data_IF_820683567239
#
_entry.id   IF_820683567239
#
_cell.length_a   1.000
_cell.length_b   1.000
_cell.length_c   1.000
_cell.angle_alpha   90.00
_cell.angle_beta   90.00
_cell.angle_gamma   90.00
#
_symmetry.space_group_name_H-M   'P 1'
#
loop_
_entity.id
_entity.type
_entity.pdbx_description
1 polymer ?
#
# COMPACT_ATOMS: atom_id res chain seq x y z
N UNK A 1 29.18 -10.13 -32.61
CA UNK A 1 28.22 -10.69 -31.81
C UNK A 1 28.58 -11.64 -31.31
N UNK A 2 28.58 -11.20 -29.53
CA UNK A 2 28.68 -12.17 -28.53
C UNK A 2 27.83 -12.93 -28.01
N UNK A 3 27.57 -13.98 -27.48
CA UNK A 3 26.36 -14.55 -27.53
C UNK A 3 25.48 -14.58 -26.22
N UNK A 4 24.19 -14.83 -26.40
CA UNK A 4 23.50 -14.72 -25.10
C UNK A 4 23.99 -15.55 -24.00
N UNK A 5 24.70 -16.11 -23.91
CA UNK A 5 24.91 -17.31 -22.80
C UNK A 5 26.32 -16.78 -22.21
N UNK A 6 26.89 -16.03 -22.50
CA UNK A 6 28.19 -15.57 -22.04
C UNK A 6 27.60 -14.21 -20.91
N UNK A 7 26.56 -13.29 -21.57
CA UNK A 7 25.77 -12.61 -20.35
C UNK A 7 25.89 -13.07 -18.85
N UNK A 8 24.94 -14.55 -19.51
CA UNK A 8 24.48 -15.44 -18.13
C UNK A 8 25.25 -16.44 -16.82
N UNK A 9 26.02 -16.16 -17.33
CA UNK A 9 27.83 -17.00 -16.65
C UNK A 9 29.08 -16.25 -15.90
N UNK A 10 28.26 -14.69 -16.38
CA UNK A 10 29.57 -13.55 -15.47
C UNK A 10 29.20 -13.79 -14.41
N UNK A 11 29.91 -14.76 -13.53
CA UNK A 11 30.12 -15.05 -12.02
C UNK A 11 29.87 -13.58 -11.05
N UNK A 12 28.91 -13.49 -10.36
CA UNK A 12 28.45 -13.03 -9.38
C UNK A 12 29.43 -12.34 -8.54
N UNK A 13 29.91 -10.73 -8.44
CA UNK A 13 31.00 -10.97 -7.83
C UNK A 13 30.88 -11.34 -6.58
N UNK A 14 31.78 -11.79 -6.27
CA UNK A 14 32.01 -12.09 -4.65
C UNK A 14 31.42 -10.66 -3.75
N UNK A 15 30.44 -10.98 -3.11
CA UNK A 15 29.98 -9.84 -2.17
C UNK A 15 31.01 -9.21 -1.46
N UNK A 16 31.77 -7.98 -1.56
CA UNK A 16 32.76 -7.65 -0.82
C UNK A 16 31.74 -7.78 0.53
N UNK A 17 32.46 -8.33 1.58
CA UNK A 17 31.93 -7.71 2.34
C UNK A 17 32.14 -6.28 3.47
N UNK A 18 31.04 -6.49 3.52
CA UNK A 18 30.28 -4.78 3.91
C UNK A 18 31.44 -4.89 4.96
N UNK A 19 31.89 -4.15 5.30
CA UNK A 19 32.46 -4.01 6.83
C UNK A 19 31.43 -4.21 7.92
N UNK A 20 30.98 -4.50 8.64
CA UNK A 20 30.17 -4.60 9.84
C UNK A 20 29.93 -2.84 10.32
N UNK A 21 28.76 -3.05 10.26
CA UNK A 21 28.51 -1.27 10.35
C UNK A 21 28.84 -1.04 11.90
N UNK A 22 29.41 -0.20 12.22
CA UNK A 22 29.50 0.11 14.30
C UNK A 22 27.85 0.39 14.38
N UNK A 23 27.13 -0.25 15.32
CA UNK A 23 25.61 0.26 16.22
C UNK A 23 25.37 2.06 16.18
N UNK A 24 24.94 2.13 15.28
CA UNK A 24 24.69 3.64 15.47
C UNK A 24 25.16 4.54 13.99
N UNK A 25 26.00 4.04 13.34
CA UNK A 25 26.71 4.52 11.91
C UNK A 25 25.52 5.38 11.45
N UNK A 26 25.49 6.43 10.42
CA UNK A 26 24.55 7.15 9.85
C UNK A 26 24.56 5.62 8.73
N UNK A 27 23.26 5.56 7.86
CA UNK A 27 23.31 5.02 7.03
C UNK A 27 23.30 5.58 5.88
N UNK A 28 24.06 5.51 4.71
CA UNK A 28 23.97 6.16 3.82
C UNK A 28 22.72 6.98 2.94
N UNK A 29 22.31 7.93 2.95
CA UNK A 29 20.78 8.46 2.56
C UNK A 29 20.70 8.04 1.18
N UNK A 30 19.57 6.71 1.28
CA UNK A 30 19.02 6.35 0.54
C UNK A 30 17.64 6.79 0.70
N UNK A 31 17.77 8.07 1.46
CA UNK A 31 16.51 8.87 1.69
C UNK A 31 15.80 9.22 1.07
N UNK A 32 14.16 9.16 0.42
CA UNK A 32 13.55 9.68 -0.86
C UNK A 32 13.41 10.84 -0.16
N UNK A 33 14.31 12.08 -0.29
CA UNK A 33 14.38 13.64 0.13
C UNK A 33 13.71 14.18 -1.09
N UNK A 34 12.76 14.95 -0.77
CA UNK A 34 12.75 15.91 -1.68
C UNK A 34 12.74 17.42 -1.81
N UNK A 35 12.90 18.16 -2.58
CA UNK A 35 12.61 19.47 -2.69
C UNK A 35 11.71 19.76 -3.48
N UNK A 36 11.07 21.19 -2.91
CA UNK A 36 10.54 21.90 -3.20
C UNK A 36 10.09 23.29 -3.49
N UNK A 37 10.26 23.71 -4.93
CA UNK A 37 10.63 25.29 -5.52
C UNK A 37 9.24 25.88 -5.95
N UNK A 38 9.60 27.07 -5.85
CA UNK A 38 8.71 27.65 -6.28
C UNK A 38 7.72 27.49 -7.50
N UNK A 39 8.27 27.18 -8.55
CA UNK A 39 7.34 26.15 -9.67
C UNK A 39 5.93 25.18 -9.24
N UNK A 40 6.85 24.39 -8.46
CA UNK A 40 6.09 23.50 -7.64
C UNK A 40 4.76 24.08 -6.76
N UNK A 41 5.17 25.08 -5.97
CA UNK A 41 4.18 26.47 -5.21
C UNK A 41 3.69 26.42 -5.76
N UNK A 42 3.28 27.33 -6.85
CA UNK A 42 2.87 27.96 -7.96
C UNK A 42 1.80 26.74 -8.52
N UNK A 43 2.16 25.89 -9.08
CA UNK A 43 1.47 24.87 -9.59
C UNK A 43 0.35 24.91 -8.34
N UNK A 44 0.74 24.05 -7.27
CA UNK A 44 -0.12 23.76 -6.28
C UNK A 44 -0.81 24.98 -6.19
N UNK A 45 -1.17 26.31 -5.76
CA UNK A 45 -1.86 27.18 -5.51
C UNK A 45 -2.54 27.19 -6.62
N UNK A 46 -2.31 26.88 -7.85
CA UNK A 46 -2.92 27.57 -8.76
C UNK A 46 -3.99 26.49 -9.26
N UNK A 47 -4.06 25.28 -8.75
CA UNK A 47 -4.73 23.75 -8.72
C UNK A 47 -5.89 24.08 -7.23
N UNK A 48 -5.31 24.36 -6.85
CA UNK A 48 -6.62 25.25 -5.82
C UNK A 48 -7.32 26.68 -5.56
N UNK A 49 -6.75 27.44 -6.83
CA UNK A 49 -7.58 28.20 -6.66
C UNK A 49 -6.87 29.83 -5.34
N UNK A 50 -5.94 29.53 -5.01
CA UNK A 50 -5.14 30.21 -4.51
C UNK A 50 -5.26 31.74 -4.48
N UNK A 51 -6.09 32.70 -3.94
CA UNK A 51 -5.91 33.92 -4.16
C UNK A 51 -5.29 34.84 -2.90
N UNK A 52 -5.84 34.11 -1.39
CA UNK A 52 -4.94 34.67 -0.10
C UNK A 52 -3.93 33.96 0.65
N UNK A 53 -2.89 34.05 0.75
CA UNK A 53 -1.89 33.59 1.06
C UNK A 53 -1.10 34.04 1.95
N UNK A 54 -0.95 33.32 3.30
CA UNK A 54 0.21 33.65 4.22
C UNK A 54 1.49 33.11 3.68
N UNK A 55 2.39 34.33 3.62
CA UNK A 55 3.71 33.80 3.57
C UNK A 55 4.72 33.43 4.86
N UNK A 56 5.04 32.76 5.42
CA UNK A 56 6.14 32.21 6.98
C UNK A 56 7.31 31.99 6.34
N UNK A 57 8.02 33.22 6.28
CA UNK A 57 9.96 33.15 6.13
C UNK A 57 10.07 34.82 6.47
N UNK A 58 11.32 34.64 5.89
CA UNK A 58 12.26 35.77 6.32
C UNK A 58 11.76 36.85 5.53
N UNK A 59 12.82 38.27 5.06
CA UNK A 59 12.52 39.16 4.43
C UNK A 59 12.74 39.11 2.85
N UNK A 60 13.40 38.63 3.00
CA UNK A 60 14.49 37.86 1.47
C UNK A 60 13.15 36.99 0.80
N UNK A 61 12.75 36.27 1.55
CA UNK A 61 11.84 35.07 0.86
C UNK A 61 10.46 35.80 0.63
N UNK A 62 10.29 36.78 1.30
CA UNK A 62 8.86 37.44 1.40
C UNK A 62 9.46 38.47 -0.59
N UNK A 63 10.38 38.96 -0.52
CA UNK A 63 11.01 40.00 -2.17
C UNK A 63 10.77 38.45 -3.05
N UNK A 64 11.30 37.75 -2.61
CA UNK A 64 11.42 36.53 -3.63
C UNK A 64 10.01 36.02 -4.20
N UNK A 65 8.83 35.33 -2.77
CA UNK A 65 7.76 35.46 -3.04
C UNK A 65 6.68 36.08 -4.41
N UNK A 66 6.63 37.49 -3.58
CA UNK A 66 6.32 38.34 -4.48
C UNK A 66 6.30 38.50 -6.37
N UNK A 67 7.84 38.13 -6.08
CA UNK A 67 8.27 37.70 -7.51
C UNK A 67 7.61 36.69 -8.04
N UNK A 68 7.51 35.66 -7.32
CA UNK A 68 6.99 34.28 -8.11
C UNK A 68 5.70 33.99 -8.36
N UNK A 69 5.04 34.99 -7.55
CA UNK A 69 3.67 34.51 -7.59
C UNK A 69 2.74 35.88 -7.66
N UNK A 70 3.10 36.50 -8.98
CA UNK A 70 2.36 38.17 -8.97
C UNK A 70 0.75 37.47 -9.14
N UNK A 71 0.10 38.40 -8.45
CA UNK A 71 -1.70 38.45 -8.54
C UNK A 71 -1.91 37.67 -7.16
N UNK A 72 -1.46 36.88 -6.61
CA UNK A 72 -1.45 36.67 -5.24
C UNK A 72 -1.62 37.50 -3.85
N UNK A 73 -2.76 37.94 -3.23
CA UNK A 73 -2.46 38.28 -2.04
C UNK A 73 -1.64 37.80 -1.07
N UNK A 74 -0.38 38.34 -0.90
CA UNK A 74 0.58 38.15 -0.06
C UNK A 74 0.47 38.48 1.47
N UNK A 75 0.64 38.02 2.40
CA UNK A 75 0.48 37.82 3.73
C UNK A 75 1.99 37.75 4.62
N UNK A 76 2.90 38.58 5.07
CA UNK A 76 4.03 38.02 5.16
C UNK A 76 4.05 38.24 6.54
N UNK A 77 4.33 36.74 7.33
CA UNK A 77 4.88 36.59 8.91
C UNK A 77 5.59 36.07 8.78
N UNK A 78 6.33 35.99 10.42
CA UNK A 78 7.24 35.10 11.14
C UNK A 78 7.07 35.22 12.43
N UNK A 79 8.07 34.16 13.34
CA UNK A 79 7.75 34.20 14.53
C UNK A 79 9.57 34.81 15.09
N UNK A 80 9.89 35.03 14.05
CA UNK A 80 11.66 35.74 14.69
C UNK A 80 10.92 37.47 14.81
N UNK A 81 11.74 37.50 15.85
CA UNK A 81 11.36 39.43 15.92
C UNK A 81 12.16 40.21 15.48
N UNK A 82 13.36 39.51 15.00
CA UNK A 82 13.94 40.92 13.69
C UNK A 82 13.21 40.86 12.46
N UNK A 83 12.50 39.67 12.05
CA UNK A 83 11.15 39.95 11.15
C UNK A 83 10.00 40.60 11.17
N UNK A 84 10.04 40.46 12.32
CA UNK A 84 9.01 41.31 12.76
C UNK A 84 8.99 42.48 13.39
N UNK A 85 10.18 43.39 13.24
CA UNK A 85 10.70 44.35 13.62
C UNK A 85 10.82 45.08 12.35
N UNK A 86 11.19 43.76 11.60
CA UNK A 86 11.54 44.62 9.80
C UNK A 86 10.21 44.59 9.10
N UNK A 87 9.22 44.46 9.36
CA UNK A 87 7.64 44.61 8.81
C UNK A 87 6.58 43.60 8.80
N UNK A 88 7.46 42.36 9.70
CA UNK A 88 6.44 40.84 9.10
C UNK A 88 5.24 41.04 10.29
N UNK A 89 4.42 40.58 10.24
CA UNK A 89 3.43 39.94 11.48
C UNK A 89 3.56 39.23 11.79
N UNK A 90 2.89 39.52 13.20
CA UNK A 90 3.40 38.05 14.38
C UNK A 90 2.52 36.80 13.90
N UNK A 91 3.52 35.49 13.87
CA UNK A 91 2.25 34.48 12.74
C UNK A 91 1.64 34.14 13.81
N UNK A 92 1.07 33.95 14.98
CA UNK A 92 0.57 33.42 16.17
C UNK A 92 -0.82 34.45 16.36
N UNK A 93 -0.62 35.34 15.88
CA UNK A 93 -1.97 36.47 15.93
C UNK A 93 -2.78 36.85 14.76
N UNK A 94 -2.15 35.88 14.02
CA UNK A 94 -2.87 36.01 12.42
C UNK A 94 -3.98 34.87 12.57
N UNK A 95 -5.44 35.35 11.65
CA UNK A 95 -6.13 33.90 11.37
C UNK A 95 -6.12 33.41 10.45
N UNK A 96 -5.25 32.43 10.95
CA UNK A 96 -4.46 31.34 9.92
C UNK A 96 -6.03 30.73 9.00
N UNK A 97 -7.25 30.58 9.58
CA UNK A 97 -7.94 30.09 8.51
C UNK A 97 -9.01 31.18 7.64
N UNK A 98 -8.27 32.23 7.51
CA UNK A 98 -8.87 33.52 6.82
C UNK A 98 -8.23 33.09 5.25
N UNK A 99 -7.07 32.02 5.41
CA UNK A 99 -6.21 32.32 3.95
C UNK A 99 -6.49 30.77 3.54
N UNK A 100 -6.26 30.90 1.83
CA UNK A 100 -6.33 29.69 1.03
C UNK A 100 -5.48 28.57 1.10
N UNK A 101 -4.03 29.16 1.50
CA UNK A 101 -2.94 28.23 2.02
C UNK A 101 -2.20 29.23 2.96
N UNK A 102 -1.16 28.20 3.27
CA UNK A 102 0.36 29.03 3.71
C UNK A 102 1.43 28.28 2.79
N UNK A 103 2.96 29.14 2.96
CA UNK A 103 4.08 28.74 2.38
C UNK A 103 5.15 29.07 3.49
N UNK A 104 5.62 28.01 4.08
CA UNK A 104 6.96 28.44 4.58
C UNK A 104 8.31 27.94 3.73
N UNK A 105 9.14 29.38 4.24
CA UNK A 105 10.15 29.26 3.61
C UNK A 105 11.36 30.34 4.32
N UNK A 106 12.57 29.60 3.72
CA UNK A 106 13.58 30.62 4.30
C UNK A 106 14.65 29.88 5.21
N UNK A 107 15.34 30.63 6.56
CA UNK A 107 15.52 30.12 7.38
C UNK A 107 14.78 28.96 8.59
N UNK A 108 15.43 27.82 9.07
CA UNK A 108 14.78 27.47 9.94
C UNK A 108 13.37 26.83 9.35
N UNK A 109 13.52 26.44 8.30
CA UNK A 109 12.10 25.89 7.70
C UNK A 109 11.53 24.28 7.87
N UNK A 110 12.16 23.92 8.82
CA UNK A 110 11.68 22.57 9.60
C UNK A 110 10.82 23.33 10.68
N UNK A 111 11.44 24.61 11.91
CA UNK A 111 10.61 24.80 12.20
C UNK A 111 8.96 25.45 11.63
N UNK A 112 9.39 26.50 11.24
CA UNK A 112 8.28 27.41 10.45
C UNK A 112 6.71 26.33 10.24
N UNK A 113 7.66 25.55 9.19
CA UNK A 113 6.59 23.93 8.75
C UNK A 113 5.78 24.01 9.85
N UNK A 114 6.60 22.95 11.30
CA UNK A 114 5.57 22.50 11.99
C UNK A 114 4.69 23.54 12.77
N UNK A 115 5.35 24.48 12.94
CA UNK A 115 4.13 25.80 13.21
C UNK A 115 3.63 25.90 12.18
N UNK A 116 3.44 26.29 11.26
CA UNK A 116 2.45 26.73 9.99
C UNK A 116 1.59 25.63 10.42
N UNK A 117 1.82 24.15 10.44
CA UNK A 117 0.78 23.09 10.53
C UNK A 117 0.00 23.05 11.89
N UNK A 118 0.45 23.49 12.55
CA UNK A 118 0.07 23.62 14.20
C UNK A 118 -1.29 24.57 14.16
N UNK A 119 -0.41 26.08 13.66
CA UNK A 119 -1.44 26.96 13.29
C UNK A 119 -2.77 26.77 13.01
N UNK A 120 -2.60 26.24 11.45
CA UNK A 120 -3.44 26.05 10.42
C UNK A 120 -4.54 24.86 10.80
N UNK A 121 -4.15 23.60 11.38
CA UNK A 121 -4.69 22.80 11.84
C UNK A 121 -6.37 23.10 12.68
N UNK A 122 -5.51 23.76 13.77
CA UNK A 122 -6.35 24.46 15.23
C UNK A 122 -7.14 25.44 14.25
N UNK A 123 -7.42 25.92 13.41
CA UNK A 123 -8.33 26.81 12.12
C UNK A 123 -9.43 26.23 11.15
N UNK A 124 -8.38 25.19 10.44
CA UNK A 124 -8.93 24.78 8.99
C UNK A 124 -7.98 23.56 8.25
N UNK A 125 -8.34 22.46 9.23
CA UNK A 125 -7.05 21.01 8.20
C UNK A 125 -7.77 20.63 7.18
N UNK A 126 -8.55 21.61 6.49
CA UNK A 126 -8.73 21.35 4.72
C UNK A 126 -7.46 22.14 3.88
N UNK A 127 -6.86 23.47 4.38
CA UNK A 127 -5.90 24.13 4.27
C UNK A 127 -4.91 23.69 3.73
N UNK A 128 -3.82 23.97 2.90
CA UNK A 128 -2.54 23.36 2.69
C UNK A 128 -1.81 24.27 3.35
N UNK A 129 -0.57 23.72 3.62
CA UNK A 129 0.68 24.12 4.20
C UNK A 129 1.86 23.83 2.95
N UNK A 130 2.04 24.85 2.70
CA UNK A 130 3.26 24.47 1.44
C UNK A 130 4.60 24.51 1.91
N UNK A 131 5.71 24.69 1.11
CA UNK A 131 7.26 24.34 1.62
C UNK A 131 8.21 24.72 0.09
N UNK A 132 8.74 25.48 0.34
CA UNK A 132 10.05 25.88 -0.59
C UNK A 132 11.34 25.85 -0.17
N UNK A 133 12.36 24.63 -0.52
CA UNK A 133 13.62 24.57 -0.28
C UNK A 133 13.70 23.12 -0.48
N UNK A 134 14.88 22.30 0.90
CA UNK A 134 15.17 21.10 0.47
C UNK A 134 15.10 20.05 1.80
N UNK A 135 15.07 19.06 1.37
CA UNK A 135 15.38 17.77 2.73
C UNK A 135 14.31 17.32 3.32
N UNK A 136 12.76 17.43 3.31
CA UNK A 136 12.30 16.67 3.25
C UNK A 136 11.68 15.64 3.17
N UNK A 137 11.69 14.76 4.17
CA UNK A 137 11.06 13.45 4.17
C UNK A 137 9.93 13.07 3.22
N UNK A 138 9.68 11.95 2.47
CA UNK A 138 8.19 11.68 1.98
C UNK A 138 7.89 10.26 2.40
N UNK A 139 6.67 9.95 1.92
CA UNK A 139 6.14 8.77 2.69
C UNK A 139 4.51 8.59 1.54
N UNK A 140 4.21 7.74 0.62
CA UNK A 140 3.21 7.23 0.84
C UNK A 140 2.29 5.93 0.40
N UNK A 141 1.00 5.71 0.27
CA UNK A 141 0.55 4.73 -0.10
C UNK A 141 -0.11 4.68 -1.37
N UNK A 142 -0.96 3.78 -2.09
CA UNK A 142 -2.00 3.64 -3.14
C UNK A 142 -2.58 2.58 -2.94
N UNK A 143 -4.26 3.14 -3.41
CA UNK A 143 -4.95 1.71 -3.07
C UNK A 143 -6.04 1.59 -4.37
N UNK A 144 -6.11 0.45 -5.40
CA UNK A 144 -7.13 0.97 -6.61
C UNK A 144 -8.01 -0.19 -6.21
N UNK A 145 -8.96 0.16 -6.95
CA UNK A 145 -10.15 -0.84 -6.87
C UNK A 145 -10.97 -0.81 -8.44
N UNK A 146 -11.32 -2.16 -8.80
CA UNK A 146 -12.25 -2.59 -10.06
C UNK A 146 -13.07 -1.93 -10.26
N UNK A 147 -13.71 -1.18 -11.95
CA UNK A 147 -14.56 -0.72 -11.89
C UNK A 147 -15.96 -1.14 -11.29
N UNK A 148 -16.12 -2.36 -11.69
CA UNK A 148 -17.04 -3.10 -11.14
C UNK A 148 -17.25 -2.55 -9.64
N UNK A 149 -17.22 -2.60 -8.64
CA UNK A 149 -17.03 -2.31 -7.41
C UNK A 149 -17.70 -1.19 -7.14
N UNK A 150 -18.69 -1.26 -5.93
CA UNK A 150 -19.90 -0.32 -6.15
C UNK A 150 -19.31 1.16 -5.07
N UNK A 151 -18.65 0.57 -4.12
CA UNK A 151 -17.92 2.03 -3.80
C UNK A 151 -16.65 1.38 -3.20
N UNK A 152 -16.02 2.24 -2.51
CA UNK A 152 -14.44 2.06 -1.61
C UNK A 152 -14.14 3.24 -0.68
N UNK A 153 -14.36 2.74 0.21
CA UNK A 153 -14.40 3.42 1.51
C UNK A 153 -12.83 3.29 2.06
N UNK A 154 -12.33 4.72 1.61
CA UNK A 154 -10.82 4.63 2.49
C UNK A 154 -10.48 5.12 3.53
N UNK A 155 -9.96 4.64 4.59
CA UNK A 155 -9.35 4.88 5.91
C UNK A 155 -7.77 5.34 5.91
N UNK A 156 -7.68 6.73 5.70
CA UNK A 156 -6.08 7.50 6.57
C UNK A 156 -6.16 7.24 7.65
N UNK A 157 -5.21 7.29 8.17
CA UNK A 157 -4.79 7.11 9.71
C UNK A 157 -3.45 7.54 10.08
N UNK A 158 -3.25 9.07 11.19
CA UNK A 158 -1.66 9.55 11.27
C UNK A 158 -1.35 8.52 12.25
N UNK A 159 -0.17 7.47 11.99
CA UNK A 159 -0.15 6.06 12.98
C UNK A 159 1.55 6.83 13.19
N UNK A 160 1.64 7.65 12.74
CA UNK A 160 3.31 8.09 12.52
C UNK A 160 4.15 7.98 14.18
N UNK A 161 2.95 8.58 15.01
CA UNK A 161 3.41 8.62 16.59
C UNK A 161 3.65 7.15 17.04
N UNK A 162 2.67 6.28 16.38
CA UNK A 162 3.30 4.84 17.39
C UNK A 162 4.52 4.04 16.86
N UNK A 163 4.64 4.46 15.26
CA UNK A 163 5.89 3.68 14.72
C UNK A 163 7.01 4.65 14.76
N UNK A 164 6.82 5.32 14.11
CA UNK A 164 8.31 6.94 14.84
C UNK A 164 8.60 7.89 15.20
N UNK A 165 7.25 7.68 16.48
CA UNK A 165 7.56 8.93 17.63
C UNK A 165 6.78 10.34 16.75
N UNK A 166 7.18 10.63 15.88
CA UNK A 166 6.06 11.49 15.03
C UNK A 166 4.75 11.91 16.08
N UNK A 167 4.91 13.63 16.85
CA UNK A 167 3.77 14.00 17.25
C UNK A 167 3.44 15.07 16.68
N UNK A 168 3.59 15.61 15.81
CA UNK A 168 3.50 16.50 14.57
C UNK A 168 2.35 16.27 13.84
N UNK A 169 1.38 17.69 13.87
CA UNK A 169 0.61 17.15 12.60
C UNK A 169 1.15 16.81 11.77
N UNK A 170 0.31 16.05 11.01
CA UNK A 170 1.01 16.01 9.03
C UNK A 170 -0.09 16.29 8.23
N UNK A 171 0.81 17.11 7.04
CA UNK A 171 -0.09 17.02 5.89
C UNK A 171 -0.46 15.96 5.29
N UNK A 172 -1.70 15.44 4.60
CA UNK A 172 -1.65 14.58 3.76
C UNK A 172 -2.15 15.32 2.29
N UNK A 173 -1.34 14.94 1.35
CA UNK A 173 -2.57 15.34 -0.01
C UNK A 173 -2.80 14.37 0.03
N UNK A 174 -4.15 13.97 -0.56
CA UNK A 174 -5.08 13.43 -1.22
C UNK A 174 -5.37 13.37 -2.75
N UNK A 175 -5.07 12.07 -3.21
CA UNK A 175 -5.73 12.27 -4.77
C UNK A 175 -6.58 11.08 -4.94
N UNK A 176 -7.82 11.27 -5.47
CA UNK A 176 -8.72 10.21 -6.29
C UNK A 176 -8.40 10.31 -7.24
N UNK A 177 -8.10 9.31 -8.30
CA UNK A 177 -7.82 9.04 -9.68
C UNK A 177 -8.91 8.19 -10.42
N UNK A 178 -9.59 8.39 -10.84
CA UNK A 178 -11.20 7.91 -11.66
C UNK A 178 -10.78 8.50 -13.70
N UNK A 179 -10.58 7.36 -14.33
CA UNK A 179 -9.66 7.28 -15.47
C UNK A 179 -8.37 8.40 -15.28
N UNK A 180 -8.69 9.28 -16.83
CA UNK A 180 -7.76 10.60 -16.63
C UNK A 180 -7.67 11.68 -15.99
N UNK A 181 -9.15 11.51 -15.09
CA UNK A 181 -9.21 12.49 -14.03
C UNK A 181 -9.05 12.56 -12.69
N UNK A 182 -8.73 13.50 -11.93
CA UNK A 182 -7.37 13.17 -10.78
C UNK A 182 -8.23 14.57 -9.82
N UNK A 183 -8.89 14.27 -8.51
CA UNK A 183 -9.52 15.02 -7.18
C UNK A 183 -8.62 14.91 -6.33
N UNK A 184 -7.94 16.07 -6.36
CA UNK A 184 -6.91 16.66 -5.25
C UNK A 184 -7.36 17.40 -4.38
N UNK A 185 -6.99 17.02 -2.64
CA UNK A 185 -7.04 17.46 -2.04
C UNK A 185 -6.15 17.76 -0.35
N UNK A 186 -6.33 18.25 0.26
CA UNK A 186 -5.30 18.46 1.39
C UNK A 186 -6.00 17.92 2.61
N UNK A 187 -5.53 17.35 3.77
CA UNK A 187 -5.96 17.50 5.07
C UNK A 187 -4.91 17.07 6.15
N UNK A 188 -4.86 18.28 6.87
CA UNK A 188 -4.11 17.81 7.90
C UNK A 188 -4.37 17.07 9.24
N UNK A 189 -4.12 16.12 10.05
CA UNK A 189 -3.88 14.90 11.17
C UNK A 189 -3.67 15.31 11.67
N UNK A 190 -3.59 15.45 12.88
CA UNK A 190 -3.01 15.48 14.89
C UNK A 190 -3.01 13.50 14.11
N UNK A 191 -2.04 13.87 15.57
CA UNK A 191 -1.60 11.94 15.60
C UNK A 191 -2.98 11.25 16.37
N UNK A 192 -2.64 9.85 15.49
CA UNK A 192 -4.23 9.27 16.12
C UNK A 192 -5.67 9.73 15.28
N UNK A 193 -5.26 10.53 14.66
CA UNK A 193 -5.98 11.27 13.77
C UNK A 193 -6.75 9.85 12.91
N UNK A 194 -7.92 10.16 12.36
CA UNK A 194 -8.16 9.38 11.35
C UNK A 194 -9.17 10.10 10.12
N UNK A 195 -9.59 9.89 8.82
CA UNK A 195 -10.15 10.13 7.73
C UNK A 195 -10.77 9.04 6.63
N UNK A 196 -12.28 8.85 6.42
CA UNK A 196 -12.45 8.30 5.92
C UNK A 196 -12.74 8.93 4.82
N UNK A 197 -12.87 8.45 3.61
CA UNK A 197 -12.48 8.70 2.59
C UNK A 197 -13.72 7.81 1.43
N UNK A 198 -14.67 8.49 1.11
CA UNK A 198 -15.71 7.60 0.13
C UNK A 198 -15.38 8.04 -1.27
N UNK A 199 -15.37 7.10 -2.09
CA UNK A 199 -15.54 7.36 -3.29
C UNK A 199 -16.43 8.09 -3.86
N UNK A 200 -17.45 7.66 -3.77
CA UNK A 200 -19.26 8.07 -4.25
C UNK A 200 -18.80 9.80 -4.02
N UNK A 201 -18.18 10.41 -2.70
CA UNK A 201 -18.36 11.94 -2.44
C UNK A 201 -17.49 12.67 -3.53
N UNK A 202 -16.61 12.33 -4.34
CA UNK A 202 -15.65 12.61 -5.12
C UNK A 202 -16.02 12.11 -6.62
N UNK A 203 -16.66 10.86 -7.21
CA UNK A 203 -17.08 10.87 -8.32
C UNK A 203 -18.27 9.54 -8.26
N UNK A 204 -19.44 10.48 -8.74
CA UNK A 204 -20.94 9.89 -8.51
C UNK A 204 -20.91 8.96 -9.73
N UNK A 205 -21.06 8.91 -10.73
CA UNK A 205 -20.89 7.55 -11.87
C UNK A 205 -19.13 7.31 -11.84
N UNK A 206 -19.16 6.20 -12.26
CA UNK A 206 -18.28 6.05 -12.72
C UNK A 206 -17.91 4.70 -14.40
N UNK A 207 -16.84 5.25 -14.90
CA UNK A 207 -16.99 4.65 -15.88
C UNK A 207 -15.42 3.78 -16.06
N UNK A 208 -14.85 3.98 -15.25
CA UNK A 208 -13.25 4.04 -15.06
C UNK A 208 -12.68 3.03 -13.59
N UNK A 209 -11.80 2.70 -13.57
CA UNK A 209 -11.16 1.62 -12.39
C UNK A 209 -10.72 3.06 -11.16
N UNK A 210 -10.47 2.74 -10.10
CA UNK A 210 -10.90 3.68 -9.29
C UNK A 210 -9.21 3.96 -8.53
N UNK A 211 -8.45 4.55 -7.79
CA UNK A 211 -7.46 4.83 -6.88
C UNK A 211 -7.79 5.79 -5.75
N UNK A 212 -7.35 5.00 -4.53
CA UNK A 212 -7.17 6.53 -3.60
C UNK A 212 -5.06 6.63 -3.22
N UNK A 213 -4.98 7.82 -3.71
CA UNK A 213 -3.54 7.53 -3.23
C UNK A 213 -3.53 8.70 -1.67
N UNK A 214 -2.43 8.40 -1.07
CA UNK A 214 -2.40 9.93 -0.03
C UNK A 214 -0.73 10.14 -0.35
N UNK A 215 0.18 10.97 -0.30
CA UNK A 215 0.88 11.50 0.20
C UNK A 215 1.29 12.18 1.38
N UNK A 216 2.56 11.90 2.14
CA UNK A 216 2.70 12.60 3.38
C UNK A 216 4.42 13.30 3.05
N UNK A 217 4.47 14.71 3.05
CA UNK A 217 5.84 15.42 3.26
C UNK A 217 6.16 15.83 5.06
N UNK A 218 7.34 16.02 5.11
CA UNK A 218 7.78 16.25 6.69
C UNK A 218 9.09 16.74 6.55
N UNK A 219 9.79 17.31 7.32
CA UNK A 219 11.10 17.45 7.54
C UNK A 219 11.53 15.99 8.14
N UNK A 220 10.94 15.27 9.26
CA UNK A 220 11.17 14.23 9.72
C UNK A 220 10.05 13.19 9.51
N UNK A 221 10.17 12.36 9.22
CA UNK A 221 9.33 11.17 8.83
C UNK A 221 9.41 9.74 10.01
N UNK A 222 9.97 9.01 8.87
CA UNK A 222 10.58 7.99 8.81
C UNK A 222 12.10 7.64 9.30
N UNK A 223 13.18 8.75 9.32
CA UNK A 223 14.36 8.91 9.58
C UNK A 223 14.85 8.14 7.97
N UNK A 224 14.21 8.28 7.27
CA UNK A 224 15.04 7.61 6.06
C UNK A 224 15.13 5.93 5.95
N UNK A 225 14.32 5.54 6.77
CA UNK A 225 13.37 3.76 7.26
C UNK A 225 12.84 3.27 6.28
N UNK A 226 11.49 4.04 6.00
CA UNK A 226 10.86 3.40 4.47
C UNK A 226 10.28 4.85 4.19
N UNK A 227 10.21 4.89 2.45
CA UNK A 227 8.85 5.68 2.30
C UNK A 227 7.28 5.35 2.25
N UNK A 228 7.03 4.26 2.69
CA UNK A 228 5.86 3.53 2.60
C UNK A 228 4.56 4.40 3.41
N UNK A 229 3.05 4.70 3.07
CA UNK A 229 2.51 5.07 4.05
C UNK A 229 1.19 3.91 3.64
N UNK A 230 0.64 3.40 4.64
CA UNK A 230 -0.48 2.31 4.84
C UNK A 230 -1.74 2.91 4.89
N UNK A 231 -2.84 2.94 3.61
CA UNK A 231 -4.38 3.30 4.28
C UNK A 231 -5.20 1.83 4.08
N UNK A 232 -5.93 1.70 4.80
CA UNK A 232 -6.78 0.90 4.49
C UNK A 232 -8.27 1.03 3.90
N UNK A 233 -8.40 0.58 2.62
CA UNK A 233 -10.18 0.51 2.16
C UNK A 233 -10.88 -0.72 2.24
N UNK A 234 -12.08 -0.54 2.55
CA UNK A 234 -13.13 -1.30 2.38
C UNK A 234 -13.64 -1.28 0.70
N UNK A 235 -13.87 -2.47 0.39
CA UNK A 235 -14.21 -2.31 -1.72
C UNK A 235 -15.35 -3.19 -1.30
N UNK A 236 -16.54 -2.48 -1.56
CA UNK A 236 -17.98 -3.33 -1.93
C UNK A 236 -18.14 -3.07 -3.43
N UNK A 237 -19.04 -4.53 -3.16
CA UNK A 237 -19.36 -4.86 -4.37
C UNK A 237 -20.84 -5.72 -4.40
N UNK A 238 -21.97 -5.79 -4.97
CA UNK A 238 -23.09 -6.02 -4.54
C UNK A 238 -23.43 -6.00 -3.10
N UNK A 239 -23.62 -7.41 -2.49
CA UNK A 239 -24.04 -7.50 -1.07
C UNK A 239 -22.64 -7.72 -0.19
N UNK A 240 -21.36 -8.07 -1.01
CA UNK A 240 -19.94 -8.29 -0.34
C UNK A 240 -18.87 -7.38 -0.17
N UNK A 241 -17.55 -7.26 0.37
CA UNK A 241 -16.54 -6.23 0.67
C UNK A 241 -15.42 -7.30 0.85
N UNK A 242 -14.83 -6.58 0.61
CA UNK A 242 -13.04 -7.24 0.78
C UNK A 242 -12.55 -5.99 1.26
N UNK A 243 -11.74 -6.04 2.36
CA UNK A 243 -10.45 -5.01 3.26
C UNK A 243 -9.28 -5.36 2.64
N UNK A 244 -8.69 -4.12 2.16
CA UNK A 244 -7.36 -3.83 1.47
C UNK A 244 -6.57 -2.83 1.85
N UNK A 245 -5.42 -3.26 2.08
CA UNK A 245 -3.95 -2.09 2.80
C UNK A 245 -3.71 -1.76 0.98
N UNK A 246 -3.32 -0.10 1.17
CA UNK A 246 -2.33 0.06 -0.17
C UNK A 246 -0.97 -0.44 -0.02
N UNK A 247 -0.34 -0.59 -1.49
CA UNK A 247 0.34 -1.10 -1.64
C UNK A 247 1.96 -0.17 -1.62
N UNK A 248 3.02 -0.86 -1.64
CA UNK A 248 3.98 -0.23 -1.35
C UNK A 248 5.10 -0.10 -1.87
N UNK A 249 4.92 1.12 -2.74
CA UNK A 249 5.49 1.28 -4.29
C UNK A 249 5.74 2.63 -5.12
N UNK A 250 6.40 3.05 -4.30
CA UNK A 250 6.49 4.35 -5.04
C UNK A 250 8.15 4.63 -5.42
N UNK A 251 8.77 4.60 -6.42
CA UNK A 251 10.11 4.49 -7.02
C UNK A 251 10.49 3.13 -7.28
N UNK A 252 9.53 2.29 -7.21
CA UNK A 252 9.90 0.98 -8.18
C UNK A 252 10.51 1.31 -9.61
N UNK A 253 11.40 0.79 -10.10
CA UNK A 253 11.89 0.95 -11.77
C UNK A 253 10.86 0.84 -12.52
N UNK A 254 11.01 1.70 -13.72
CA UNK A 254 10.18 1.73 -14.92
C UNK A 254 10.28 0.30 -15.39
N UNK A 255 11.64 -0.58 -15.57
CA UNK A 255 11.96 -1.60 -16.08
C UNK A 255 11.36 -2.78 -15.15
N UNK A 256 10.98 -2.42 -14.25
CA UNK A 256 10.66 -3.65 -13.28
C UNK A 256 9.54 -4.13 -14.13
N UNK A 257 9.61 -6.15 -14.22
CA UNK A 257 8.90 -6.69 -14.39
C UNK A 257 7.78 -7.16 -13.34
N UNK A 258 6.76 -7.02 -13.01
CA UNK A 258 5.97 -7.34 -12.03
C UNK A 258 5.44 -8.73 -12.87
N UNK A 259 5.15 -9.57 -11.42
CA UNK A 259 4.42 -11.19 -12.14
C UNK A 259 3.18 -11.06 -10.92
N UNK A 260 1.87 -11.90 -11.16
CA UNK A 260 0.81 -11.70 -10.34
C UNK A 260 0.62 -13.30 -10.83
N UNK A 261 0.12 -13.92 -9.73
CA UNK A 261 -0.44 -15.26 -9.87
C UNK A 261 -1.69 -15.23 -9.03
N UNK A 262 -2.81 -15.93 -9.51
CA UNK A 262 -3.56 -16.24 -8.53
C UNK A 262 -4.50 -17.78 -9.11
N UNK A 263 -4.93 -18.17 -8.24
CA UNK A 263 -5.51 -19.82 -8.42
C UNK A 263 -7.33 -19.30 -8.81
N UNK A 264 -6.69 -20.19 -10.39
CA UNK A 264 -8.07 -20.30 -11.00
C UNK A 264 -9.28 -20.56 -10.53
N UNK A 265 -9.13 -21.86 -10.00
CA UNK A 265 -10.25 -22.46 -8.94
C UNK A 265 -10.89 -20.96 -7.89
N UNK A 266 -10.22 -19.86 -7.77
CA UNK A 266 -11.28 -18.97 -6.86
C UNK A 266 -12.48 -18.24 -7.32
N UNK A 267 -12.74 -18.69 -8.63
CA UNK A 267 -13.86 -18.55 -9.66
C UNK A 267 -14.06 -19.27 -9.83
N UNK A 268 -15.22 -19.46 -9.66
CA UNK A 268 -16.00 -20.87 -10.58
C UNK A 268 -16.66 -20.19 -11.74
N UNK A 269 -17.71 -19.01 -11.26
CA UNK A 269 -18.59 -18.64 -11.82
C UNK A 269 -18.28 -17.09 -11.67
N UNK A 270 -17.92 -15.75 -13.17
CA UNK A 270 -17.70 -14.76 -12.64
C UNK A 270 -16.38 -14.05 -13.09
N UNK A 271 -15.44 -12.97 -12.82
CA UNK A 271 -14.09 -12.98 -13.50
C UNK A 271 -13.22 -12.15 -12.42
N UNK A 272 -11.83 -12.07 -12.66
CA UNK A 272 -10.67 -11.44 -12.20
C UNK A 272 -10.34 -10.36 -12.97
N UNK A 273 -10.45 -9.45 -11.67
CA UNK A 273 -10.08 -7.98 -12.31
C UNK A 273 -8.53 -7.79 -11.49
N UNK A 274 -7.60 -7.61 -12.09
CA UNK A 274 -6.21 -6.98 -12.39
C UNK A 274 -6.12 -5.36 -12.27
N UNK A 275 -6.02 -4.62 -11.10
CA UNK A 275 -5.85 -3.17 -11.68
C UNK A 275 -4.60 -2.63 -11.58
N UNK A 276 -4.15 -1.90 -12.26
CA UNK A 276 -2.62 -2.20 -12.74
C UNK A 276 -2.25 0.05 -12.79
N UNK A 277 -1.51 0.30 -12.02
CA UNK A 277 -1.22 1.86 -11.94
C UNK A 277 -0.49 2.12 -12.75
N UNK A 278 -0.80 3.48 -13.80
CA UNK A 278 -0.21 4.15 -14.31
C UNK A 278 0.08 5.53 -14.15
N UNK A 279 0.92 5.28 -12.66
CA UNK A 279 0.94 6.65 -12.12
C UNK A 279 2.23 7.86 -12.70
N UNK A 280 3.42 6.85 -12.74
CA UNK A 280 4.55 7.28 -13.45
C UNK A 280 4.13 7.15 -15.08
N UNK A 281 3.66 8.51 -15.48
CA UNK A 281 3.50 9.10 -17.03
C UNK A 281 4.69 8.64 -18.09
N UNK A 282 5.75 8.48 -17.76
CA UNK A 282 6.75 8.15 -18.32
C UNK A 282 6.77 6.46 -18.61
N UNK A 283 5.80 6.19 -18.08
CA UNK A 283 5.75 4.46 -18.35
C UNK A 283 5.61 4.80 -20.27
N UNK A 284 6.11 4.49 -20.91
CA UNK A 284 7.30 4.34 -21.91
C UNK A 284 5.35 3.82 -22.96
N UNK A 285 4.76 4.50 -23.93
CA UNK A 285 3.24 4.30 -24.43
C UNK A 285 3.03 2.61 -24.78
N UNK A 286 4.05 1.84 -25.09
CA UNK A 286 4.22 0.72 -25.53
C UNK A 286 4.41 -0.81 -24.41
N UNK A 287 4.16 -0.17 -23.23
CA UNK A 287 4.08 -1.69 -21.85
C UNK A 287 2.96 -2.22 -22.75
N UNK A 288 3.95 -3.95 -22.31
CA UNK A 288 2.38 -4.73 -22.72
C UNK A 288 2.04 -5.34 -21.63
N UNK A 289 0.85 -5.08 -20.79
CA UNK A 289 0.08 -6.26 -20.27
C UNK A 289 -0.12 -7.68 -20.66
N UNK A 290 0.33 -8.43 -20.41
CA UNK A 290 0.03 -9.92 -20.39
C UNK A 290 -0.36 -10.56 -19.69
N UNK A 291 -1.61 -11.12 -20.29
CA UNK A 291 -2.65 -11.79 -18.87
C UNK A 291 -2.57 -13.33 -19.72
N UNK A 292 -2.92 -14.00 -18.69
CA UNK A 292 -2.66 -15.90 -18.72
C UNK A 292 -3.79 -15.93 -18.07
N UNK A 293 -4.63 -17.48 -18.75
CA UNK A 293 -5.72 -18.27 -18.28
C UNK A 293 -5.21 -19.67 -18.80
N UNK A 294 -4.56 -20.40 -17.72
CA UNK A 294 -4.37 -21.61 -17.94
C UNK A 294 -3.28 -21.52 -18.90
N UNK A 295 -3.32 -22.08 -19.91
CA UNK A 295 -2.22 -22.64 -21.24
C UNK A 295 -2.25 -21.06 -22.18
N UNK A 296 -3.26 -20.50 -21.82
CA UNK A 296 -3.66 -19.33 -23.43
C UNK A 296 -2.80 -18.08 -22.35
N UNK A 297 -2.35 -17.15 -23.36
CA UNK A 297 -1.94 -15.98 -23.38
C UNK A 297 -2.71 -15.10 -24.32
N UNK A 298 -2.85 -13.41 -23.39
CA UNK A 298 -3.23 -12.53 -24.50
C UNK A 298 -2.44 -11.39 -24.16
N UNK A 299 -2.13 -10.69 -25.13
CA UNK A 299 -1.26 -9.27 -25.12
C UNK A 299 -1.97 -8.14 -24.95
N UNK A 300 -1.76 -6.59 -24.27
CA UNK A 300 -2.54 -5.32 -24.87
C UNK A 300 -1.38 -4.35 -24.13
N UNK A 301 -1.67 -3.69 -25.09
CA UNK A 301 -1.24 -2.62 -24.80
C UNK A 301 -1.40 -1.69 -23.51
N UNK A 302 -0.28 -1.21 -22.82
CA UNK A 302 -1.62 0.01 -21.68
C UNK A 302 -1.71 1.10 -22.31
N UNK A 303 -2.41 1.59 -21.23
CA UNK A 303 -3.63 2.90 -21.94
C UNK A 303 -2.57 3.99 -20.98
N UNK A 304 -1.44 4.95 -21.71
CA UNK A 304 -0.91 5.82 -20.58
C UNK A 304 -1.50 6.99 -20.48
N UNK A 305 -2.92 7.57 -21.31
CA UNK A 305 -3.91 7.95 -21.26
C UNK A 305 -5.24 7.80 -19.58
N UNK A 306 -4.62 6.74 -19.13
CA UNK A 306 -5.38 6.65 -17.72
C UNK A 306 -4.39 6.34 -17.07
N UNK A 307 -4.62 6.95 -15.89
CA UNK A 307 -4.05 6.79 -14.36
C UNK A 307 -4.25 5.15 -13.90
N UNK A 308 -5.44 4.57 -13.84
CA UNK A 308 -5.71 3.01 -13.28
C UNK A 308 -6.08 2.57 -14.78
N UNK A 309 -5.23 0.99 -14.95
CA UNK A 309 -5.96 0.32 -16.01
C UNK A 309 -6.22 -0.95 -14.99
N UNK A 310 -7.37 -1.59 -16.08
CA UNK A 310 -7.62 -2.32 -15.69
C UNK A 310 -7.77 -3.93 -16.75
N UNK A 311 -6.83 -4.96 -16.16
CA UNK A 311 -7.32 -6.27 -17.01
C UNK A 311 -8.09 -7.70 -16.38
N UNK A 312 -8.85 -7.70 -17.48
CA UNK A 312 -10.12 -8.34 -16.54
C UNK A 312 -10.42 -9.96 -17.50
N UNK A 313 -10.03 -11.13 -16.60
CA UNK A 313 -10.25 -12.72 -16.93
C UNK A 313 -11.44 -13.14 -16.62
N UNK A 314 -12.35 -13.48 -17.41
CA UNK A 314 -13.84 -14.34 -17.26
C UNK A 314 -14.24 -15.87 -17.38
N UNK A 315 -14.58 -16.28 -16.18
CA UNK A 315 -14.98 -17.86 -16.24
C UNK A 315 -16.32 -18.06 -16.53
N UNK A 316 -16.05 -19.04 -17.35
CA UNK A 316 -17.63 -19.31 -17.92
C UNK A 316 -18.02 -21.14 -17.19
N UNK A 317 -17.72 -21.38 -16.03
CA UNK A 317 -18.39 -22.37 -15.20
C UNK A 317 -17.49 -23.88 -14.88
N UNK A 318 -15.65 -23.23 -15.38
CA UNK A 318 -15.05 -24.43 -15.06
C UNK A 318 -14.19 -24.11 -13.37
N UNK A 319 -14.32 -24.54 -12.31
CA UNK A 319 -12.92 -24.10 -12.02
C UNK A 319 -12.15 -25.31 -12.37
N UNK A 320 -11.27 -25.30 -12.65
CA UNK A 320 -9.74 -25.93 -12.97
C UNK A 320 -8.35 -25.69 -12.39
N UNK A 321 -8.01 -26.32 -12.03
CA UNK A 321 -6.65 -26.58 -11.51
C UNK A 321 -5.86 -25.64 -12.26
N UNK A 322 -5.94 -24.92 -13.41
CA UNK A 322 -4.96 -24.00 -13.72
C UNK A 322 -4.97 -22.61 -12.67
N UNK A 323 -3.62 -21.37 -13.27
CA UNK A 323 -3.85 -20.67 -12.66
C UNK A 323 -4.49 -19.17 -13.85
N UNK A 324 -4.62 -17.89 -13.35
CA UNK A 324 -4.40 -16.72 -13.91
C UNK A 324 -3.34 -16.34 -13.25
N UNK A 325 -2.82 -15.12 -14.26
CA UNK A 325 -1.62 -14.64 -14.27
C UNK A 325 -1.49 -13.22 -14.95
N UNK A 326 -0.91 -11.93 -14.66
CA UNK A 326 -0.55 -10.74 -15.37
C UNK A 326 1.35 -10.87 -15.51
N UNK A 327 1.79 -10.98 -16.56
CA UNK A 327 3.15 -9.78 -16.29
C UNK A 327 3.06 -8.73 -17.33
N UNK A 328 3.63 -7.44 -16.56
CA UNK A 328 3.16 -6.20 -17.08
C UNK A 328 5.02 -5.44 -15.89
N UNK A 329 5.29 -4.36 -16.97
CA UNK A 329 6.57 -3.41 -16.23
C UNK A 329 5.90 -2.10 -16.04
N UNK A 330 6.61 -1.43 -14.90
CA UNK A 330 6.19 0.02 -15.01
C UNK A 330 5.88 0.24 -13.23
N UNK A 331 5.47 1.13 -13.00
CA UNK A 331 5.32 1.40 -11.44
C UNK A 331 4.36 1.62 -11.00
N UNK A 332 4.00 1.15 -9.41
CA UNK A 332 3.16 0.62 -8.66
C UNK A 332 2.44 -0.36 -8.21
N UNK A 333 1.65 -0.76 -7.06
CA UNK A 333 1.20 -1.83 -7.17
C UNK A 333 0.12 -1.88 -7.71
N UNK A 334 -0.29 -3.48 -7.90
CA UNK A 334 -1.48 -3.68 -8.03
C UNK A 334 -2.61 -4.42 -7.38
N UNK A 335 -3.57 -4.24 -7.28
CA UNK A 335 -4.31 -4.85 -6.71
C UNK A 335 -5.38 -6.24 -7.75
N UNK A 336 -5.56 -7.27 -6.89
CA UNK A 336 -6.25 -8.06 -8.19
C UNK A 336 -7.56 -8.74 -7.19
N UNK A 337 -8.45 -8.77 -7.88
CA UNK A 337 -9.86 -9.06 -7.55
C UNK A 337 -11.01 -10.12 -7.70
N UNK A 338 -11.60 -10.87 -7.09
CA UNK A 338 -12.17 -11.87 -7.40
C UNK A 338 -13.45 -11.45 -6.79
N UNK A 339 -14.61 -11.54 -8.30
CA UNK A 339 -15.84 -11.26 -8.33
C UNK A 339 -16.36 -12.35 -8.89
N UNK A 340 -16.99 -13.04 -8.18
CA UNK A 340 -18.16 -14.34 -7.87
C UNK A 340 -19.58 -14.03 -7.93
N UNK A 341 -19.93 -14.32 -9.47
CA UNK A 341 -21.95 -14.76 -8.92
C UNK A 341 -22.17 -15.99 -9.05
N UNK A 342 -21.66 -17.00 -9.00
CA UNK A 342 -21.94 -18.17 -8.88
C UNK A 342 -22.87 -18.70 -7.74
N UNK A 343 -22.11 -19.56 -6.82
CA UNK A 343 -22.86 -20.18 -5.79
C UNK A 343 -23.35 -19.85 -4.27
N UNK A 344 -22.79 -18.41 -4.41
CA UNK A 344 -23.58 -17.16 -3.85
C UNK A 344 -25.28 -16.33 -4.34
N UNK A 345 -25.54 -17.17 -5.07
CA UNK A 345 -26.80 -16.87 -5.90
C UNK A 345 -28.06 -18.18 -5.34
N UNK A 346 -27.20 -19.49 -5.14
CA UNK A 346 -28.17 -20.29 -4.59
C UNK A 346 -28.25 -20.05 -3.14
N UNK A 347 -27.46 -19.15 -2.46
CA UNK A 347 -27.75 -18.64 -1.14
C UNK A 347 -28.85 -17.61 -0.60
N UNK A 348 -29.19 -16.67 -2.03
CA UNK A 348 -29.56 -15.36 -1.89
C UNK A 348 -28.83 -13.96 -1.68
N UNK A 349 -27.63 -14.68 -2.21
CA UNK A 349 -26.59 -13.64 -2.18
C UNK A 349 -26.63 -12.89 -3.97
N UNK A 350 -26.38 -11.48 -3.84
CA UNK A 350 -25.84 -11.14 -5.19
C UNK A 350 -24.72 -11.02 -6.05
N UNK A 351 -23.84 -11.34 -5.53
CA UNK A 351 -22.59 -11.55 -6.02
C UNK A 351 -21.10 -11.84 -4.61
N UNK A 352 -19.42 -12.34 -4.55
CA UNK A 352 -18.87 -12.49 -3.42
C UNK A 352 -17.82 -11.97 -4.55
N UNK A 353 -17.21 -10.65 -3.01
CA UNK A 353 -15.32 -10.29 -3.48
C UNK A 353 -14.75 -11.17 -2.75
N UNK A 354 -13.47 -10.99 -3.04
CA UNK A 354 -12.13 -10.87 -2.52
C UNK A 354 -10.70 -10.35 -3.48
N UNK A 355 -10.24 -9.88 -2.28
CA UNK A 355 -9.24 -9.14 -3.31
C UNK A 355 -8.06 -9.28 -2.45
N UNK A 356 -6.97 -9.28 -3.05
CA UNK A 356 -5.40 -8.90 -2.98
C UNK A 356 -4.19 -8.20 -3.38
N UNK A 357 -3.48 -7.61 -2.56
CA UNK A 357 -1.99 -6.73 -2.81
C UNK A 357 -1.37 -7.22 -3.20
N UNK A 358 -1.05 -8.08 -2.68
CA UNK A 358 0.59 -9.03 -2.87
C UNK A 358 1.25 -9.00 -4.13
N UNK A 359 2.20 -8.35 -4.45
CA UNK A 359 3.20 -7.81 -5.65
C UNK A 359 4.18 -8.59 -5.39
N UNK A 360 4.31 -10.04 -7.10
CA UNK A 360 5.18 -10.77 -6.64
C UNK A 360 5.35 -12.00 -7.15
N UNK A 361 4.41 -12.31 -7.10
CA UNK A 361 4.10 -13.96 -7.07
C UNK A 361 4.44 -14.24 -8.86
N UNK A 362 5.49 -15.43 -9.04
CA UNK A 362 5.93 -15.48 -10.94
C UNK A 362 4.99 -16.38 -10.77
N UNK A 363 4.31 -16.34 -12.29
CA UNK A 363 3.38 -16.92 -12.90
C UNK A 363 3.89 -18.24 -13.34
N UNK A 364 5.32 -17.91 -13.76
CA UNK A 364 6.25 -19.68 -13.78
C UNK A 364 6.48 -19.93 -12.55
N UNK A 365 6.89 -20.96 -12.22
CA UNK A 365 7.36 -21.66 -11.19
C UNK A 365 8.82 -21.33 -11.64
N UNK A 366 9.63 -20.79 -10.17
CA UNK A 366 11.10 -20.63 -10.68
C UNK A 366 11.92 -21.04 -9.86
N UNK A 367 12.48 -22.06 -10.17
CA UNK A 367 13.70 -23.04 -9.80
C UNK A 367 14.77 -22.88 -9.04
N UNK A 368 15.02 -21.25 -9.79
CA UNK A 368 15.87 -20.07 -9.47
C UNK A 368 15.23 -19.80 -7.79
N UNK A 369 14.27 -19.98 -7.42
CA UNK A 369 13.46 -19.71 -5.98
C UNK A 369 13.19 -20.50 -5.24
N UNK A 370 13.60 -22.03 -5.56
CA UNK A 370 13.75 -22.90 -4.53
C UNK A 370 14.91 -22.84 -3.70
N UNK A 371 14.81 -23.21 -2.35
CA UNK A 371 15.39 -23.45 -1.36
C UNK A 371 16.31 -24.28 -1.56
N UNK A 372 17.53 -23.81 -1.77
CA UNK A 372 18.83 -24.80 -1.99
C UNK A 372 19.19 -26.10 -0.74
N UNK A 373 19.86 -26.49 -0.51
CA UNK A 373 19.98 -27.15 0.49
C UNK A 373 20.66 -26.69 1.31
N UNK A 374 21.39 -25.57 1.57
CA UNK A 374 21.85 -24.28 2.12
C UNK A 374 20.71 -23.59 2.98
N UNK A 375 20.00 -23.38 2.27
CA UNK A 375 18.80 -22.85 2.73
C UNK A 375 17.75 -23.22 3.51
N UNK A 376 17.15 -24.30 3.19
CA UNK A 376 16.78 -25.28 4.01
C UNK A 376 17.55 -26.15 5.07
N UNK A 377 18.85 -26.12 5.01
CA UNK A 377 19.52 -26.93 6.37
C UNK A 377 19.40 -25.74 7.49
N UNK A 378 19.12 -24.04 6.60
CA UNK A 378 19.82 -22.82 7.87
C UNK A 378 18.41 -22.83 8.04
N UNK A 379 17.02 -22.96 7.09
CA UNK A 379 15.38 -23.20 7.86
C UNK A 379 16.00 -24.43 9.04
N UNK A 380 16.09 -25.80 8.93
CA UNK A 380 16.05 -26.70 9.39
C UNK A 380 16.59 -26.49 11.34
N UNK A 381 17.75 -26.04 10.96
CA UNK A 381 18.73 -25.03 12.20
C UNK A 381 17.72 -24.23 12.86
N UNK A 382 16.83 -23.18 12.58
CA UNK A 382 16.50 -22.19 12.78
C UNK A 382 15.22 -22.96 13.33
N UNK A 383 14.75 -23.86 12.81
CA UNK A 383 13.35 -24.52 13.44
C UNK A 383 13.48 -25.36 15.05
N UNK A 384 14.89 -25.84 14.25
CA UNK A 384 15.79 -26.81 15.66
C UNK A 384 15.74 -26.09 16.87
N UNK A 385 16.36 -24.32 16.95
CA UNK A 385 16.22 -23.66 17.59
C UNK A 385 15.13 -22.95 18.54
N UNK A 386 14.06 -23.62 17.97
CA UNK A 386 12.56 -23.26 18.22
C UNK A 386 11.66 -22.14 17.77
N UNK A 387 12.13 -21.70 16.38
CA UNK A 387 12.21 -20.33 15.85
C UNK A 387 10.79 -21.22 14.73
N UNK A 388 10.09 -20.03 14.64
CA UNK A 388 9.10 -19.83 14.05
C UNK A 388 9.00 -18.95 12.60
N UNK A 389 9.02 -19.40 11.37
CA UNK A 389 9.84 -18.47 10.19
C UNK A 389 8.38 -17.37 10.05
N UNK A 390 7.46 -17.85 9.77
CA UNK A 390 6.43 -17.18 9.60
C UNK A 390 4.89 -18.30 9.69
N UNK A 391 4.05 -18.13 11.07
CA UNK A 391 3.03 -18.22 11.23
C UNK A 391 2.05 -17.90 10.69
N UNK A 392 0.76 -18.52 9.91
CA UNK A 392 -0.55 -18.20 9.86
C UNK A 392 -1.35 -18.98 10.66
N UNK A 393 -2.14 -18.44 11.61
CA UNK A 393 -2.64 -18.43 12.37
C UNK A 393 -4.29 -18.79 12.02
N UNK A 394 -4.78 -19.76 12.03
CA UNK A 394 -6.14 -20.16 11.37
C UNK A 394 -6.98 -20.63 12.80
N UNK A 395 -7.86 -19.69 13.37
CA UNK A 395 -9.11 -20.20 13.85
C UNK A 395 -9.56 -21.93 13.95
N UNK A 396 -9.74 -22.91 15.09
CA UNK A 396 -10.57 -23.76 15.09
C UNK A 396 -12.10 -23.61 15.83
N UNK A 397 -13.01 -23.56 14.98
CA UNK A 397 -14.14 -23.50 15.59
C UNK A 397 -14.69 -24.55 16.14
N UNK A 398 -15.92 -24.79 16.77
CA UNK A 398 -16.56 -25.86 17.62
C UNK A 398 -17.41 -26.68 16.49
N UNK A 399 -17.71 -27.89 16.88
CA UNK A 399 -18.32 -28.51 16.31
C UNK A 399 -19.47 -27.99 15.90
N UNK A 400 -20.12 -28.12 14.54
CA UNK A 400 -21.85 -27.74 14.32
C UNK A 400 -21.49 -25.69 14.49
N UNK A 401 -20.17 -25.26 14.45
CA UNK A 401 -20.03 -23.90 13.72
C UNK A 401 -20.58 -23.91 12.84
N UNK A 402 -21.41 -22.72 12.55
CA UNK A 402 -22.00 -21.75 11.10
C UNK A 402 -20.72 -21.76 10.37
N UNK A 403 -19.77 -20.88 11.09
CA UNK A 403 -18.28 -20.70 10.75
C UNK A 403 -17.39 -21.63 10.61
N UNK A 404 -16.86 -21.97 9.16
CA UNK A 404 -15.48 -22.33 9.24
C UNK A 404 -14.12 -21.67 8.34
N UNK A 405 -13.20 -22.06 8.58
CA UNK A 405 -11.52 -21.29 8.30
C UNK A 405 -10.99 -21.97 7.73
N UNK A 406 -10.12 -21.83 6.55
CA UNK A 406 -8.97 -22.73 6.08
C UNK A 406 -7.82 -21.56 5.79
N UNK A 407 -6.28 -22.81 5.43
CA UNK A 407 -5.65 -22.14 5.18
C UNK A 407 -5.61 -22.24 3.45
N UNK A 408 -4.71 -21.14 2.96
CA UNK A 408 -4.84 -21.32 0.74
C UNK A 408 -3.10 -20.66 0.74
N UNK A 409 -2.45 -21.55 -0.07
CA UNK A 409 -1.18 -21.12 -0.46
C UNK A 409 -0.71 -21.91 -1.69
N UNK A 410 -1.44 -22.31 -2.66
CA UNK A 410 -1.39 -22.72 -3.89
C UNK A 410 -0.89 -21.45 -5.36
N UNK A 411 -0.99 -20.19 -4.59
CA UNK A 411 -0.52 -18.97 -4.85
C UNK A 411 1.00 -18.43 -4.53
N UNK A 412 1.35 -19.51 -3.78
CA UNK A 412 2.89 -19.46 -3.30
C UNK A 412 3.61 -19.59 -4.54
N UNK A 413 4.53 -19.28 -4.81
CA UNK A 413 5.98 -19.23 -5.89
C UNK A 413 7.64 -19.03 -4.84
N UNK A 414 7.89 -20.40 -5.10
CA UNK A 414 8.23 -21.52 -5.52
C UNK A 414 6.37 -22.14 -4.75
N UNK A 415 5.75 -23.16 -5.19
CA UNK A 415 4.70 -24.01 -4.71
C UNK A 415 5.04 -24.86 -3.17
N UNK A 416 4.56 -24.23 -1.98
CA UNK A 416 4.84 -24.99 -0.77
C UNK A 416 3.66 -25.99 -0.52
N UNK A 417 3.93 -26.89 -1.05
CA UNK A 417 3.04 -28.54 -0.91
C UNK A 417 3.34 -29.02 0.61
N UNK A 418 4.71 -28.61 1.02
CA UNK A 418 5.05 -29.19 2.72
C UNK A 418 4.95 -28.51 3.49
N UNK A 419 4.11 -29.10 4.42
CA UNK A 419 3.21 -28.00 5.35
C UNK A 419 3.26 -28.60 6.41
N UNK A 420 3.75 -27.53 7.47
CA UNK A 420 3.66 -28.05 9.41
C UNK A 420 2.60 -27.08 9.70
N UNK A 421 1.83 -28.26 10.66
CA UNK A 421 0.81 -27.17 11.32
C UNK A 421 1.17 -27.57 12.97
N UNK A 422 1.05 -26.52 13.84
CA UNK A 422 1.06 -26.71 14.94
C UNK A 422 0.15 -26.40 15.59
N UNK A 423 -0.75 -27.17 16.49
CA UNK A 423 -1.88 -27.35 16.98
C UNK A 423 -1.91 -26.65 18.38
N UNK A 424 -2.90 -25.75 18.60
CA UNK A 424 -2.52 -24.85 19.88
C UNK A 424 -3.81 -25.33 20.72
N UNK A 425 -4.15 -25.23 22.07
CA UNK A 425 -5.08 -25.02 23.07
C UNK A 425 -5.82 -23.47 22.77
N UNK A 426 -6.90 -23.29 23.62
CA UNK A 426 -7.26 -21.92 23.87
C UNK A 426 -6.60 -21.25 24.90
N UNK A 427 -5.32 -21.90 25.97
CA UNK A 427 -4.87 -20.91 27.00
C UNK A 427 -3.32 -21.23 26.01
N UNK A 428 -3.48 -21.24 24.97
CA UNK A 428 -1.94 -21.14 24.25
C UNK A 428 -0.95 -22.34 24.26
N UNK A 429 -1.57 -23.78 24.90
CA UNK A 429 -0.86 -24.94 25.08
C UNK A 429 -0.26 -25.27 24.10
N UNK A 430 1.17 -26.05 23.39
CA UNK A 430 1.48 -26.45 22.24
C UNK A 430 1.04 -27.59 22.86
N UNK A 431 -0.26 -28.20 21.84
CA UNK A 431 -1.07 -29.88 22.07
C UNK A 431 0.16 -30.45 20.89
N UNK A 432 0.55 -30.26 19.40
CA UNK A 432 1.35 -31.26 18.79
C UNK A 432 1.38 -30.44 17.11
N UNK A 433 1.74 -31.45 16.54
CA UNK A 433 2.81 -30.94 15.25
C UNK A 433 2.19 -32.32 14.73
N UNK A 434 2.14 -31.40 13.19
CA UNK A 434 1.19 -32.84 12.03
C UNK A 434 2.25 -32.12 10.77
N UNK A 435 2.98 -32.58 10.24
CA UNK A 435 3.54 -32.43 8.90
C UNK A 435 2.81 -33.36 8.01
N UNK A 436 3.17 -32.21 6.66
CA UNK A 436 1.99 -33.61 5.70
C UNK A 436 2.50 -32.39 4.18
N UNK A 437 2.53 -33.30 3.18
CA UNK A 437 2.56 -32.90 1.94
C UNK A 437 0.85 -32.56 1.40
N UNK A 438 0.85 -31.25 0.81
CA UNK A 438 -0.46 -31.04 -0.01
C UNK A 438 -0.26 -31.54 -1.49
N UNK A 439 -1.49 -32.58 -1.70
CA UNK A 439 -1.35 -33.26 -2.82
C UNK A 439 -1.80 -32.66 -3.81
N UNK A 440 -3.44 -31.58 -3.50
CA UNK A 440 -4.71 -31.23 -4.55
C UNK A 440 -4.41 -30.04 -4.06
N UNK A 441 -4.91 -28.77 -5.07
CA UNK A 441 -5.04 -27.39 -4.85
C UNK A 441 -6.13 -27.20 -4.45
N UNK A 442 -6.68 -25.85 -3.40
CA UNK A 442 -7.54 -25.66 -2.77
C UNK A 442 -7.44 -25.11 -1.50
N UNK A 443 -8.08 -24.28 -0.84
CA UNK A 443 -8.02 -24.30 0.31
C UNK A 443 -8.39 -25.63 1.23
N UNK A 444 -7.30 -25.69 2.34
CA UNK A 444 -7.54 -26.51 3.56
C UNK A 444 -8.00 -26.28 4.82
N UNK A 445 -9.05 -26.86 4.70
CA UNK A 445 -10.46 -26.43 6.01
C UNK A 445 -9.57 -26.91 7.35
N UNK A 446 -9.67 -26.19 8.17
CA UNK A 446 -9.38 -26.57 9.54
C UNK A 446 -10.07 -28.12 9.80
N UNK A 447 -11.47 -28.26 9.04
CA UNK A 447 -11.60 -29.84 9.60
C UNK A 447 -10.75 -31.21 8.90
N UNK A 448 -10.43 -30.66 7.53
CA UNK A 448 -9.27 -31.18 6.74
C UNK A 448 -8.56 -31.31 7.49
N UNK A 449 -7.47 -30.55 8.29
CA UNK A 449 -6.29 -30.29 9.26
C UNK A 449 -6.46 -31.47 10.30
N UNK A 450 -7.80 -31.20 10.84
CA UNK A 450 -7.84 -31.93 12.45
C UNK A 450 -8.09 -33.56 11.75
N UNK A 451 -8.41 -33.46 10.82
CA UNK A 451 -8.77 -35.35 10.25
C UNK A 451 -6.95 -35.62 10.07
N UNK A 452 -6.58 -34.59 9.18
CA UNK A 452 -5.04 -35.15 9.21
C UNK A 452 -4.27 -35.50 10.23
N UNK A 453 -4.67 -34.97 11.11
CA UNK A 453 -3.68 -34.53 12.82
C UNK A 453 -3.58 -35.90 13.15
N UNK A 454 -5.03 -36.74 13.39
CA UNK A 454 -5.69 -37.97 13.80
C UNK A 454 -4.93 -38.03 15.60
N UNK A 455 -4.91 -37.32 15.69
CA UNK A 455 -4.50 -37.04 17.36
C UNK A 455 -5.66 -36.91 18.25
N UNK A 456 -5.77 -37.70 19.79
CA UNK A 456 -6.67 -37.79 20.75
C UNK A 456 -6.63 -36.75 21.48
N UNK A 457 -5.44 -35.70 21.42
CA UNK A 457 -5.80 -34.38 21.90
C UNK A 457 -6.37 -33.01 21.34
N UNK A 458 -6.66 -33.73 19.92
CA UNK A 458 -8.00 -32.46 19.08
C UNK A 458 -9.43 -32.72 19.87
N UNK A 459 -9.47 -33.07 20.87
CA UNK A 459 -10.65 -32.91 21.70
C UNK A 459 -10.62 -31.47 22.55
N UNK A 460 -9.30 -31.00 22.61
CA UNK A 460 -8.92 -30.14 23.44
C UNK A 460 -9.15 -28.61 22.71
N UNK A 461 -8.99 -28.42 21.14
CA UNK A 461 -8.74 -27.77 20.31
C UNK A 461 -10.52 -26.94 20.23
N UNK A 462 -11.49 -27.44 20.42
CA UNK A 462 -13.13 -27.60 20.23
C UNK A 462 -13.44 -26.88 21.82
N UNK A 463 -12.80 -27.10 22.60
CA UNK A 463 -13.41 -26.45 24.11
C UNK A 463 -13.73 -24.96 24.19
N UNK A 464 -14.89 -24.74 24.39
CA UNK A 464 -15.37 -23.14 24.44
C UNK A 464 -14.81 -22.58 25.79
N UNK A 465 -14.22 -21.36 25.41
CA UNK A 465 -13.41 -20.50 26.49
C UNK A 465 -14.40 -20.27 28.04
N UNK A 466 -15.45 -20.85 28.04
CA UNK A 466 -16.07 -20.68 29.25
C UNK A 466 -15.54 -21.75 30.31
N UNK A 467 -14.39 -22.26 30.53
CA UNK A 467 -13.79 -22.97 30.96
C UNK A 467 -12.46 -23.06 32.22
N UNK A 468 -12.05 -21.64 31.83
CA UNK A 468 -11.00 -20.76 32.36
C UNK A 468 -11.79 -19.48 33.50
N UNK A 469 -12.93 -19.02 33.43
CA UNK A 469 -13.07 -18.48 34.60
C UNK A 469 -13.77 -18.90 36.00
N UNK A 470 -13.00 -20.15 36.11
CA UNK A 470 -12.87 -20.73 37.79
C UNK A 470 -12.13 -19.78 38.56
#
# INVERSE_FOLDING_TARGET
MLTLLENLFAKKKKKVARADRAPGAPKDGQGTRLASDWPRVRSSLAEIGAKHVLLHGDAESFATAKAELPGVALLWVSHALGDVAAGAKYAEDQAWGDFDAAICVGTELPARYRQALRLMVARNASRPVLWVGAGFEYCGGTLSAPLEADEVEGLLFNHFQEFFGVKDALQFRIEVYHGPEVKRFYRILEPNQSLVIRLSDHFKARQHPVSLAAFVEHPVLTRDRHYRLRLCADVFWKDSFTTLHSAHEFNRSPDRKVEFRAPAWMVRDGAMALTIPNFDRKAMNAQEVEAIAGDKSSKSPRNSGLYIEQSTLARNGIADDGMFGWRYRGFGGSNWFVLENGAALSAGHEGNIAGNHHASCPILDRDDLAADAEDLARFRKIEEAGFILEPHAVPITPAGSELTFAYESDAANPDQPHLRIDFFAADGEHLGTHRFTKTQKGPLFTDDMLRLWDDPAGERLASPWSAMTG
#
